data_IF_078638241894
#
_entry.id   IF_078638241894
#
_cell.length_a   1.000
_cell.length_b   1.000
_cell.length_c   1.000
_cell.angle_alpha   90.00
_cell.angle_beta   90.00
_cell.angle_gamma   90.00
#
_symmetry.space_group_name_H-M   'P 1'
#
loop_
_entity.id
_entity.type
_entity.pdbx_description
1 polymer ?
#
# COMPACT_ATOMS: atom_id res chain seq x y z
N UNK A 1 21.94 6.58 -14.43
CA UNK A 1 22.36 5.24 -14.19
C UNK A 1 21.60 4.51 -15.33
N UNK A 2 21.76 3.57 -15.64
CA UNK A 2 20.64 2.73 -16.42
C UNK A 2 19.75 1.57 -16.01
N UNK A 3 18.66 2.31 -15.93
CA UNK A 3 17.81 1.30 -15.26
C UNK A 3 17.69 -0.08 -15.87
N UNK A 4 17.49 -0.93 -14.82
CA UNK A 4 17.36 -2.47 -14.90
C UNK A 4 16.18 -3.27 -14.91
N UNK A 5 15.70 -4.05 -14.92
CA UNK A 5 14.62 -5.14 -14.54
C UNK A 5 14.58 -5.04 -13.12
N UNK A 6 16.28 -6.09 -13.03
CA UNK A 6 16.67 -6.34 -11.09
C UNK A 6 16.31 -5.19 -10.25
N UNK A 7 16.22 -3.52 -10.79
CA UNK A 7 15.95 -2.80 -10.22
C UNK A 7 14.57 -1.91 -9.94
N UNK A 8 13.92 -2.80 -10.23
CA UNK A 8 11.92 -2.86 -10.05
C UNK A 8 11.72 -3.46 -8.28
N UNK A 9 10.84 -2.43 -8.20
CA UNK A 9 10.46 -3.02 -6.60
C UNK A 9 9.16 -2.81 -6.20
N UNK A 10 8.86 -3.95 -6.10
CA UNK A 10 7.16 -3.96 -5.53
C UNK A 10 6.67 -3.13 -3.91
N UNK A 11 6.15 -1.87 -4.66
CA UNK A 11 5.80 -0.80 -3.70
C UNK A 11 4.08 -1.08 -3.49
N UNK A 12 3.51 -1.83 -4.03
CA UNK A 12 1.91 -2.20 -3.22
C UNK A 12 2.10 -3.81 -3.23
N UNK A 13 1.82 -4.74 -2.11
CA UNK A 13 1.89 -5.47 -1.69
C UNK A 13 0.78 -6.01 -0.37
N UNK A 14 0.17 -6.71 0.03
CA UNK A 14 -0.81 -7.24 0.87
C UNK A 14 0.01 -8.22 1.70
N UNK A 15 0.22 -8.85 2.85
CA UNK A 15 0.62 -9.92 3.54
C UNK A 15 -0.70 -10.71 3.74
N UNK A 16 -0.76 -11.85 4.54
CA UNK A 16 -1.22 -12.42 5.30
C UNK A 16 -1.94 -11.77 6.66
N UNK A 17 -1.57 -10.04 6.95
CA UNK A 17 -2.28 -9.46 7.73
C UNK A 17 -2.89 -8.41 7.42
N UNK A 18 -3.24 -8.60 5.89
CA UNK A 18 -4.90 -8.07 5.17
C UNK A 18 -5.66 -9.30 5.47
N UNK A 19 -6.15 -9.29 6.52
CA UNK A 19 -7.16 -10.32 7.30
C UNK A 19 -8.16 -10.59 6.14
N UNK A 20 -8.42 -12.02 5.71
CA UNK A 20 -9.47 -12.00 4.86
C UNK A 20 -9.51 -11.42 3.39
N UNK A 21 -7.89 -11.15 3.21
CA UNK A 21 -8.38 -10.94 1.54
C UNK A 21 -7.14 -10.97 1.13
N UNK A 22 -5.54 -10.94 1.46
CA UNK A 22 -4.31 -11.58 0.57
C UNK A 22 -4.02 -12.73 1.54
N UNK A 23 -3.52 -14.17 1.04
CA UNK A 23 -3.15 -15.45 0.96
C UNK A 23 -1.29 -15.45 1.04
N UNK A 24 -0.59 -13.72 1.03
CA UNK A 24 0.33 -13.68 0.95
C UNK A 24 1.14 -14.26 2.59
N UNK A 25 2.34 -15.32 2.43
CA UNK A 25 3.26 -16.02 3.45
C UNK A 25 4.43 -15.04 3.20
N UNK A 26 4.48 -14.17 4.48
CA UNK A 26 6.07 -13.50 4.19
C UNK A 26 6.81 -14.30 3.62
N UNK A 27 7.46 -15.85 4.52
CA UNK A 27 8.39 -16.22 3.98
C UNK A 27 8.79 -16.74 2.61
N UNK A 28 7.60 -17.22 2.38
CA UNK A 28 7.66 -17.71 0.63
C UNK A 28 7.76 -16.11 -0.19
N UNK A 29 7.07 -15.23 0.46
CA UNK A 29 7.55 -13.92 -0.66
C UNK A 29 9.06 -13.60 -0.50
N UNK A 30 10.27 -13.81 0.37
CA UNK A 30 11.21 -13.65 0.05
C UNK A 30 11.98 -14.11 -0.87
N UNK A 31 11.08 -15.29 -0.45
CA UNK A 31 11.94 -16.57 -1.88
C UNK A 31 11.50 -15.95 -3.26
N UNK A 32 10.24 -15.42 -3.39
CA UNK A 32 9.84 -15.32 -4.87
C UNK A 32 10.69 -14.23 -5.08
N UNK A 33 10.62 -13.16 -4.35
CA UNK A 33 11.38 -11.95 -4.78
C UNK A 33 12.48 -12.20 -4.86
N UNK A 34 13.05 -12.51 -4.32
CA UNK A 34 15.27 -13.38 -4.64
C UNK A 34 14.61 -14.36 -5.96
N UNK A 35 13.47 -14.96 -6.08
CA UNK A 35 13.74 -15.42 -7.83
C UNK A 35 13.43 -14.48 -8.85
N UNK A 36 13.12 -13.63 -8.37
CA UNK A 36 12.72 -12.30 -9.42
C UNK A 36 14.02 -11.29 -9.45
N UNK A 37 14.90 -11.57 -8.70
CA UNK A 37 16.11 -10.55 -8.29
C UNK A 37 15.40 -8.73 -7.69
N UNK A 38 14.69 -9.13 -7.31
CA UNK A 38 14.42 -8.04 -6.51
C UNK A 38 15.05 -7.44 -5.15
N UNK A 39 15.49 -6.76 -5.07
CA UNK A 39 16.36 -6.02 -3.65
C UNK A 39 15.45 -5.37 -3.12
N UNK A 40 14.19 -4.99 -3.09
CA UNK A 40 13.36 -4.05 -1.83
C UNK A 40 11.86 -4.72 -2.54
N UNK A 41 11.55 -4.68 -1.27
CA UNK A 41 9.92 -4.98 -1.42
C UNK A 41 9.31 -3.88 -0.42
N UNK A 42 7.88 -3.43 -0.68
CA UNK A 42 7.03 -2.96 0.47
C UNK A 42 6.13 -3.75 1.02
N UNK A 43 5.52 -3.80 2.25
CA UNK A 43 4.13 -4.14 2.51
C UNK A 43 3.38 -3.14 2.65
N UNK A 44 2.12 -3.17 2.75
CA UNK A 44 1.26 -2.08 2.54
C UNK A 44 0.09 -2.74 2.89
N UNK A 45 -0.10 -3.60 3.99
CA UNK A 45 -0.96 -4.48 4.32
C UNK A 45 -2.34 -2.99 4.74
N UNK A 46 -3.45 -3.61 4.40
CA UNK A 46 -4.83 -2.67 4.79
C UNK A 46 -5.13 -2.59 5.91
N UNK A 47 -5.11 -1.20 6.00
CA UNK A 47 -5.37 -0.77 7.68
C UNK A 47 -4.93 -1.13 8.46
N UNK A 48 -3.03 -1.68 8.25
CA UNK A 48 -2.76 -2.65 9.52
C UNK A 48 -1.44 -2.73 9.38
N UNK A 49 -0.54 -2.38 10.44
CA UNK A 49 0.77 -2.36 10.13
C UNK A 49 1.78 -3.53 11.31
N UNK A 50 0.47 -4.57 11.93
CA UNK A 50 1.15 -5.70 12.10
C UNK A 50 1.99 -6.58 11.37
N UNK A 51 2.29 -6.74 9.86
CA UNK A 51 2.96 -7.48 9.46
C UNK A 51 4.58 -6.80 9.32
N UNK A 52 4.85 -6.15 9.85
CA UNK A 52 6.14 -5.31 9.59
C UNK A 52 6.91 -5.86 10.40
N UNK A 53 6.83 -6.33 11.50
CA UNK A 53 7.78 -6.72 12.04
C UNK A 53 8.22 -8.10 11.94
N UNK A 54 7.79 -9.08 11.00
CA UNK A 54 8.01 -10.56 10.53
C UNK A 54 8.37 -9.92 9.71
N UNK A 55 7.53 -8.88 8.16
CA UNK A 55 8.14 -8.91 7.25
C UNK A 55 9.92 -8.15 7.58
N UNK A 56 10.05 -7.35 8.15
CA UNK A 56 11.36 -6.84 8.86
C UNK A 56 12.67 -7.86 8.83
N UNK A 57 11.96 -9.02 9.95
CA UNK A 57 12.76 -9.79 9.61
C UNK A 57 13.40 -10.84 8.65
N UNK A 58 12.66 -10.96 8.00
CA UNK A 58 12.47 -12.07 6.44
C UNK A 58 13.00 -11.19 5.21
N UNK A 59 12.65 -10.17 5.05
CA UNK A 59 13.19 -9.36 4.44
C UNK A 59 14.93 -8.96 4.50
N UNK A 60 15.50 -8.80 5.51
CA UNK A 60 16.69 -8.68 6.05
C UNK A 60 17.55 -10.02 6.01
N UNK A 61 16.76 -11.20 6.44
CA UNK A 61 17.49 -12.43 6.32
C UNK A 61 17.42 -12.95 4.93
N UNK A 62 17.27 -12.24 3.71
CA UNK A 62 16.87 -12.70 2.55
C UNK A 62 18.12 -11.88 1.64
N UNK A 63 18.37 -10.73 2.61
CA UNK A 63 19.34 -9.33 1.78
C UNK A 63 18.16 -8.70 0.84
N UNK A 64 17.00 -8.68 0.98
CA UNK A 64 16.07 -7.70 0.61
C UNK A 64 15.76 -6.69 1.67
N UNK A 65 15.55 -5.21 0.91
CA UNK A 65 15.46 -3.98 1.74
C UNK A 65 13.60 -3.87 2.04
N UNK A 66 13.27 -4.23 3.37
CA UNK A 66 12.02 -3.78 3.41
C UNK A 66 11.79 -2.39 3.81
N UNK A 67 10.39 -1.85 3.09
CA UNK A 67 9.85 -0.86 2.93
C UNK A 67 8.46 -0.93 3.60
N UNK A 68 8.20 0.28 4.33
CA UNK A 68 7.35 0.06 5.35
C UNK A 68 5.84 1.02 4.96
N UNK A 69 5.11 0.51 4.73
CA UNK A 69 4.03 1.04 4.40
C UNK A 69 2.67 0.16 4.96
N UNK A 70 1.45 1.38 4.53
CA UNK A 70 0.31 1.00 4.82
C UNK A 70 -1.20 1.43 3.99
N UNK A 71 -1.97 0.80 3.14
CA UNK A 71 -2.98 0.95 2.70
C UNK A 71 -4.36 1.33 3.28
N UNK A 72 -4.27 2.47 3.40
CA UNK A 72 -5.14 3.12 4.20
C UNK A 72 -6.49 3.23 3.66
N UNK A 73 -7.97 2.80 4.45
CA UNK A 73 -9.14 2.85 4.16
C UNK A 73 -9.49 4.65 4.15
N UNK A 74 -9.91 5.16 3.41
CA UNK A 74 -10.04 6.83 3.84
C UNK A 74 -11.23 7.21 2.85
N UNK A 75 -11.62 8.11 3.56
CA UNK A 75 -12.80 9.13 3.70
C UNK A 75 -12.99 10.43 3.45
N UNK A 76 -13.72 11.46 2.95
CA UNK A 76 -13.44 13.13 2.62
C UNK A 76 -12.70 13.55 4.56
N UNK A 77 -14.01 13.11 4.97
CA UNK A 77 -14.67 13.72 6.44
C UNK A 77 -15.31 12.88 7.57
N UNK A 78 -14.66 12.92 8.47
CA UNK A 78 -15.46 12.09 9.44
C UNK A 78 -17.20 12.45 9.61
N UNK A 79 -17.24 13.85 9.84
CA UNK A 79 -18.94 14.21 9.10
C UNK A 79 -19.34 13.76 8.27
N UNK A 80 -18.97 13.64 7.61
CA UNK A 80 -19.90 12.87 6.03
C UNK A 80 -20.81 11.67 7.11
N UNK A 81 -21.76 11.40 6.26
CA UNK A 81 -22.40 10.73 6.30
C UNK A 81 -22.12 9.10 5.97
N UNK A 82 -22.18 7.89 7.52
CA UNK A 82 -21.93 6.72 7.52
C UNK A 82 -21.70 6.04 6.41
N UNK A 83 -21.18 5.70 5.29
CA UNK A 83 -21.33 4.70 4.55
C UNK A 83 -20.07 3.59 4.57
N UNK A 84 -20.42 2.45 4.19
CA UNK A 84 -19.60 1.18 3.73
C UNK A 84 -18.45 1.29 2.63
N UNK A 85 -18.47 2.41 1.78
CA UNK A 85 -17.62 2.77 0.79
C UNK A 85 -16.36 3.51 1.66
N UNK A 86 -14.92 3.14 1.26
CA UNK A 86 -13.64 3.66 1.43
C UNK A 86 -13.07 4.00 0.23
N UNK A 87 -12.58 4.65 0.09
CA UNK A 87 -11.06 4.76 -0.64
C UNK A 87 -9.87 4.33 -0.11
N UNK A 88 -8.71 3.93 -0.71
CA UNK A 88 -7.75 3.59 -0.76
C UNK A 88 -6.67 4.44 -0.88
N UNK A 89 -5.66 4.66 -0.02
CA UNK A 89 -4.49 5.47 -0.61
C UNK A 89 -3.18 4.55 0.77
N UNK A 90 -2.35 4.48 -0.58
CA UNK A 90 -0.35 3.73 -0.26
C UNK A 90 0.17 4.72 0.44
N UNK A 91 0.87 4.88 1.48
CA UNK A 91 1.63 5.55 2.45
C UNK A 91 2.84 4.52 2.71
N UNK A 92 3.99 5.53 2.27
CA UNK A 92 5.28 4.60 2.48
C UNK A 92 6.31 5.03 3.40
N UNK A 93 7.09 4.67 4.48
CA UNK A 93 8.19 5.61 5.12
C UNK A 93 9.34 5.55 3.93
N UNK A 94 9.21 6.84 4.26
CA UNK A 94 10.90 7.24 3.98
C UNK A 94 12.06 7.07 4.61
N UNK A 95 11.61 7.22 6.02
CA UNK A 95 12.55 7.79 7.13
C UNK A 95 11.82 7.43 8.11
N UNK A 96 12.70 7.26 9.57
CA UNK A 96 11.89 6.89 10.79
C UNK A 96 10.96 7.79 11.40
N UNK A 97 10.48 9.35 10.77
CA UNK A 97 9.80 10.52 11.00
C UNK A 97 8.61 9.75 10.07
N UNK A 98 8.66 8.94 9.07
CA UNK A 98 7.87 8.71 8.42
C UNK A 98 6.91 7.22 8.60
N UNK A 99 7.84 6.75 9.32
CA UNK A 99 7.01 5.63 9.98
C UNK A 99 6.75 5.71 11.28
N UNK A 100 7.10 6.80 12.36
CA UNK A 100 5.92 7.31 13.32
C UNK A 100 5.00 7.93 12.50
N UNK A 101 4.91 8.88 11.70
CA UNK A 101 3.81 9.32 11.19
C UNK A 101 2.68 8.46 10.39
N UNK A 102 3.14 7.57 9.61
CA UNK A 102 2.10 6.18 9.68
C UNK A 102 1.39 5.59 10.78
N UNK A 103 2.29 5.19 11.46
CA UNK A 103 2.12 4.68 13.41
C UNK A 103 0.96 5.48 13.49
N UNK A 104 1.02 7.06 13.59
CA UNK A 104 0.12 7.79 13.89
C UNK A 104 -1.34 7.87 13.41
N UNK A 105 -1.38 7.85 12.25
CA UNK A 105 -2.15 7.61 11.08
C UNK A 105 -2.74 6.45 11.38
N UNK A 106 -2.38 5.45 11.66
CA UNK A 106 -3.23 4.03 11.82
C UNK A 106 -3.93 3.99 13.35
N UNK A 107 -3.34 4.75 14.38
CA UNK A 107 -4.03 4.95 15.49
C UNK A 107 -5.50 5.69 15.10
N UNK A 108 -5.19 6.97 14.46
CA UNK A 108 -6.25 7.57 14.52
C UNK A 108 -7.12 6.77 13.66
N UNK A 109 -7.17 6.13 12.91
CA UNK A 109 -8.09 5.55 11.48
C UNK A 109 -8.72 4.42 13.10
N UNK A 110 -7.79 3.35 13.66
CA UNK A 110 -8.18 2.66 14.78
C UNK A 110 -9.39 3.67 15.53
N UNK A 111 -8.95 4.42 16.29
CA UNK A 111 -9.87 5.20 17.08
C UNK A 111 -11.08 5.23 16.39
N UNK A 112 -11.14 5.49 15.26
CA UNK A 112 -12.37 6.12 14.22
C UNK A 112 -13.14 4.74 13.70
N UNK A 113 -12.53 3.80 13.74
CA UNK A 113 -13.56 2.35 13.35
C UNK A 113 -14.69 2.68 13.11
N UNK A 114 -15.34 2.11 11.93
CA UNK A 114 -16.65 1.72 11.72
C UNK A 114 -16.66 0.94 10.31
N UNK A 115 -16.69 -0.81 10.50
CA UNK A 115 -16.17 -1.57 9.76
C UNK A 115 -14.84 -1.97 9.18
N UNK A 116 -14.31 -1.09 9.34
CA UNK A 116 -12.28 -0.98 9.00
C UNK A 116 -11.78 0.47 9.58
N UNK A 117 -10.60 0.68 9.87
CA UNK A 117 -10.16 1.54 10.05
C UNK A 117 -10.22 2.62 9.48
N UNK A 118 -10.77 3.65 10.05
CA UNK A 118 -11.15 4.70 8.61
C UNK A 118 -10.07 6.19 9.29
N UNK A 119 -9.17 6.44 7.93
CA UNK A 119 -8.87 8.19 8.23
C UNK A 119 -9.43 8.88 7.06
N UNK A 120 -9.50 9.93 7.52
CA UNK A 120 -9.88 10.99 7.14
C UNK A 120 -9.18 11.97 6.35
N UNK A 121 -9.34 12.21 5.11
CA UNK A 121 -8.18 12.89 4.18
C UNK A 121 -7.92 14.64 4.92
N UNK A 122 -8.86 14.74 6.04
CA UNK A 122 -8.37 16.36 6.89
C UNK A 122 -7.65 15.85 7.85
N UNK A 123 -7.44 14.77 7.93
CA UNK A 123 -6.47 14.19 9.03
C UNK A 123 -4.85 14.23 8.47
N UNK A 124 -4.76 14.52 7.28
CA UNK A 124 -3.55 14.66 6.51
C UNK A 124 -3.17 16.38 6.50
N UNK A 125 -4.43 16.84 7.09
CA UNK A 125 -3.61 18.57 6.81
C UNK A 125 -3.18 19.11 7.97
N UNK A 126 -4.03 18.10 9.06
CA UNK A 126 -4.27 18.50 10.99
C UNK A 126 -2.75 18.19 11.29
N UNK A 127 -2.07 16.78 10.85
CA UNK A 127 -1.42 16.19 11.69
C UNK A 127 0.28 15.74 10.21
N UNK A 128 1.43 15.92 11.03
CA UNK A 128 2.75 15.74 10.23
C UNK A 128 2.72 14.63 9.55
N UNK A 129 3.10 14.82 8.03
CA UNK A 129 3.08 14.19 7.35
C UNK A 129 4.04 14.27 6.33
N UNK A 130 5.97 14.38 7.00
CA UNK A 130 6.86 14.07 6.99
C UNK A 130 7.17 13.17 6.88
N UNK A 131 8.44 12.73 6.00
CA UNK A 131 8.90 11.27 5.82
C UNK A 131 8.07 10.27 5.13
N UNK A 132 6.75 10.69 4.73
CA UNK A 132 5.90 9.82 3.89
C UNK A 132 6.28 10.08 2.27
N UNK A 133 6.28 8.89 1.57
CA UNK A 133 5.58 9.43 0.33
C UNK A 133 4.25 8.57 -0.24
N UNK A 134 3.49 9.37 -1.04
CA UNK A 134 2.27 8.70 -1.04
C UNK A 134 2.14 8.07 -2.85
N UNK A 135 1.23 7.26 -2.73
CA UNK A 135 0.89 6.51 -4.03
C UNK A 135 -0.91 7.08 -4.20
N UNK A 136 -1.87 6.76 -5.60
CA UNK A 136 -2.98 6.91 -5.54
C UNK A 136 -3.64 5.61 -4.95
N UNK A 137 -2.75 4.66 -4.96
CA UNK A 137 -3.55 2.86 -4.53
C UNK A 137 -3.92 2.35 -6.16
N UNK A 138 -5.13 1.70 -5.66
CA UNK A 138 -5.75 0.40 -6.61
C UNK A 138 -6.87 1.63 -7.43
N UNK A 139 -8.05 0.60 -7.97
CA UNK A 139 -9.24 0.81 -8.98
C UNK A 139 -10.52 1.66 -7.42
N UNK A 140 -9.85 1.17 -6.35
CA UNK A 140 -10.93 1.81 -5.25
C UNK A 140 -10.01 3.36 -4.63
N UNK A 141 -8.98 3.67 -5.09
CA UNK A 141 -8.57 5.30 -4.88
C UNK A 141 -9.68 6.31 -5.31
N UNK A 142 -9.30 7.55 -4.69
CA UNK A 142 -10.45 8.52 -4.95
C UNK A 142 -9.87 8.69 -6.52
N UNK A 143 -9.08 9.29 -7.04
CA UNK A 143 -8.51 9.14 -8.50
C UNK A 143 -9.28 8.73 -9.15
N UNK A 144 -8.79 7.66 -8.95
CA UNK A 144 -9.51 6.36 -9.88
C UNK A 144 -10.68 6.35 -10.00
N UNK A 145 -11.79 5.86 -8.81
CA UNK A 145 -13.67 6.22 -8.36
C UNK A 145 -13.87 7.48 -9.52
N UNK A 146 -13.17 8.50 -9.03
CA UNK A 146 -13.74 9.24 -9.89
C UNK A 146 -13.61 9.72 -11.45
N UNK A 147 -12.67 9.29 -12.02
CA UNK A 147 -12.42 8.60 -13.66
C UNK A 147 -13.31 7.47 -13.72
N UNK A 148 -13.71 6.25 -13.11
CA UNK A 148 -14.90 5.78 -13.45
C UNK A 148 -16.37 6.16 -13.21
N UNK A 149 -16.59 7.47 -12.26
CA UNK A 149 -17.73 8.27 -12.27
C UNK A 149 -18.02 9.36 -13.61
N UNK A 150 -16.96 9.00 -14.30
CA UNK A 150 -16.53 9.94 -15.32
C UNK A 150 -16.76 11.91 -15.51
N UNK A 151 -15.88 11.66 -13.57
CA UNK A 151 -15.86 13.15 -13.13
C UNK A 151 -14.09 13.44 -12.82
N UNK A 152 -13.54 13.73 -13.96
CA UNK A 152 -12.30 13.66 -14.33
C UNK A 152 -12.28 15.29 -13.14
N UNK A 153 -12.50 16.58 -13.24
CA UNK A 153 -12.38 17.55 -12.28
C UNK A 153 -12.01 17.24 -11.02
N UNK A 154 -12.65 16.32 -10.36
CA UNK A 154 -13.01 15.52 -8.93
C UNK A 154 -11.74 14.95 -9.19
N UNK A 155 -11.35 14.08 -9.80
CA UNK A 155 -10.03 13.31 -10.01
C UNK A 155 -8.57 14.26 -10.13
N UNK A 156 -8.36 15.46 -10.75
CA UNK A 156 -7.96 16.31 -11.11
C UNK A 156 -7.55 17.11 -8.88
N UNK A 157 -8.97 17.34 -8.77
CA UNK A 157 -9.02 18.32 -7.31
C UNK A 157 -8.06 17.14 -6.24
N UNK A 158 -8.31 15.87 -6.23
CA UNK A 158 -8.02 15.08 -5.29
C UNK A 158 -6.06 14.93 -5.78
N UNK A 159 -5.76 14.94 -7.09
CA UNK A 159 -4.62 14.54 -7.21
C UNK A 159 -3.68 16.17 -7.07
N UNK A 160 -4.54 16.95 -7.17
CA UNK A 160 -3.70 18.29 -6.57
C UNK A 160 -3.23 18.47 -5.11
N UNK A 161 -4.65 17.96 -4.47
CA UNK A 161 -4.62 17.93 -2.90
C UNK A 161 -3.36 16.88 -2.50
N UNK A 162 -3.25 15.48 -2.99
CA UNK A 162 -2.21 15.00 -2.41
C UNK A 162 -0.93 15.27 -2.91
N UNK A 163 -1.23 15.86 -4.26
CA UNK A 163 0.65 16.71 -4.72
C UNK A 163 0.88 17.56 -3.50
N UNK A 164 0.18 18.56 -3.08
CA UNK A 164 -0.04 19.62 -2.12
C UNK A 164 0.47 18.58 -0.98
N UNK A 165 -0.22 18.63 -0.05
CA UNK A 165 -0.37 17.58 1.11
C UNK A 165 1.00 16.84 1.22
N UNK A 166 1.07 16.28 0.16
CA UNK A 166 2.58 15.43 0.11
C UNK A 166 3.87 16.36 -0.11
N UNK A 167 3.61 17.45 -0.28
CA UNK A 167 5.00 17.85 -0.97
C UNK A 167 5.58 17.84 -2.15
N UNK A 168 4.98 17.10 -3.08
CA UNK A 168 5.56 16.34 -4.20
C UNK A 168 6.30 15.24 -4.13
N UNK A 169 5.76 14.50 -3.10
CA UNK A 169 6.01 12.93 -2.47
C UNK A 169 5.02 12.17 -2.96
N UNK A 170 4.34 12.43 -4.09
CA UNK A 170 3.11 11.50 -4.54
C UNK A 170 3.16 11.13 -6.15
N UNK A 171 2.26 10.08 -6.59
CA UNK A 171 2.78 9.46 -7.26
C UNK A 171 1.29 8.84 -7.88
N UNK A 172 1.05 9.14 -8.97
CA UNK A 172 -0.47 7.99 -9.52
C UNK A 172 0.16 6.56 -9.77
N UNK A 173 -0.93 5.48 -9.59
CA UNK A 173 -0.49 4.04 -9.59
C UNK A 173 -0.86 3.42 -10.80
N UNK A 174 -0.12 3.01 -11.98
CA UNK A 174 -0.46 2.07 -12.66
C UNK A 174 -0.45 0.87 -12.49
N UNK A 175 -2.15 -0.25 -12.98
CA UNK A 175 -2.12 -0.99 -12.54
C UNK A 175 -2.23 -1.79 -13.79
N UNK A 176 -2.09 -3.23 -14.21
CA UNK A 176 -2.27 -4.22 -15.73
C UNK A 176 -2.90 -5.35 -14.93
N UNK A 177 -4.37 -5.14 -15.26
CA UNK A 177 -4.83 -6.26 -14.98
C UNK A 177 -6.09 -6.48 -16.42
N UNK A 178 -5.73 -7.47 -17.11
CA UNK A 178 -6.09 -7.82 -19.03
C UNK A 178 -7.42 -8.17 -18.58
N UNK A 179 -8.04 -8.95 -17.61
CA UNK A 179 -9.36 -9.23 -18.54
C UNK A 179 -10.54 -8.07 -17.55
N UNK A 180 -10.03 -6.85 -16.66
CA UNK A 180 -10.81 -5.89 -16.02
C UNK A 180 -10.52 -4.33 -16.44
N UNK A 181 -11.52 -4.45 -17.56
CA UNK A 181 -12.27 -3.33 -18.38
C UNK A 181 -11.85 -1.60 -17.60
N UNK A 182 -12.20 -1.88 -16.35
CA UNK A 182 -12.11 -0.41 -15.24
C UNK A 182 -10.97 0.17 -15.21
N UNK A 183 -10.05 -0.93 -15.15
CA UNK A 183 -8.10 -0.60 -15.24
C UNK A 183 -7.79 -0.06 -16.76
N UNK A 184 -8.09 -0.15 -17.53
CA UNK A 184 -7.61 -0.03 -18.83
C UNK A 184 -7.97 2.05 -18.71
N UNK A 185 -9.44 1.94 -18.52
CA UNK A 185 -10.01 3.28 -18.41
C UNK A 185 -9.02 3.80 -17.47
N UNK A 186 -9.25 3.49 -16.33
CA UNK A 186 -8.26 3.59 -14.95
C UNK A 186 -6.90 4.68 -15.97
N UNK A 187 -5.97 3.58 -16.36
CA UNK A 187 -4.47 3.87 -16.66
C UNK A 187 -4.68 4.74 -17.93
N UNK A 188 -5.61 4.52 -18.85
CA UNK A 188 -5.77 5.31 -20.25
C UNK A 188 -5.87 7.34 -19.48
N UNK A 189 -6.52 6.96 -18.58
CA UNK A 189 -6.85 8.74 -17.54
C UNK A 189 -5.62 9.14 -17.13
N UNK A 190 -5.01 8.49 -16.43
CA UNK A 190 -3.72 8.95 -15.56
C UNK A 190 -2.64 9.22 -16.44
N UNK A 191 -2.44 8.59 -17.72
CA UNK A 191 -1.25 9.44 -18.56
C UNK A 191 -1.67 10.69 -19.00
N UNK A 192 -2.66 11.07 -19.79
CA UNK A 192 -2.43 13.12 -19.66
C UNK A 192 -2.76 13.60 -18.59
N UNK A 193 -2.98 13.25 -17.03
CA UNK A 193 -3.02 13.60 -15.74
C UNK A 193 -2.03 13.69 -15.19
N UNK A 194 -0.87 12.83 -15.55
CA UNK A 194 0.50 12.88 -14.80
C UNK A 194 1.31 13.75 -15.69
N UNK A 195 1.19 13.95 -17.07
CA UNK A 195 1.77 14.98 -18.48
C UNK A 195 1.27 16.27 -17.98
N UNK A 196 0.32 16.56 -17.61
CA UNK A 196 -0.02 17.93 -17.65
C UNK A 196 -0.32 18.32 -15.81
N UNK A 197 -0.15 17.70 -14.87
CA UNK A 197 0.28 18.18 -13.68
C UNK A 197 1.47 17.58 -13.45
N UNK A 198 2.56 17.13 -14.04
CA UNK A 198 4.24 16.89 -13.72
C UNK A 198 4.02 16.07 -12.67
N UNK A 199 3.19 14.89 -11.98
CA UNK A 199 2.78 14.22 -11.03
C UNK A 199 3.62 12.44 -11.95
N UNK A 200 4.35 12.27 -11.66
CA UNK A 200 4.96 10.48 -11.71
C UNK A 200 4.41 9.71 -11.47
N UNK A 201 3.97 8.62 -12.54
CA UNK A 201 3.64 7.13 -12.34
C UNK A 201 4.52 6.69 -11.94
N UNK A 202 3.91 5.92 -10.49
CA UNK A 202 4.60 4.42 -10.57
C UNK A 202 3.98 3.09 -10.97
N UNK A 203 4.20 1.62 -10.79
CA UNK A 203 3.00 0.79 -11.55
C UNK A 203 3.61 -0.26 -10.08
N UNK A 204 2.23 -0.83 -10.07
CA UNK A 204 2.46 -1.96 -9.05
C UNK A 204 1.49 -3.21 -9.87
N UNK A 205 1.40 -4.21 -8.73
CA UNK A 205 0.63 -5.58 -9.34
C UNK A 205 -0.39 -5.60 -7.90
N UNK A 206 -0.83 -4.66 -6.72
CA UNK A 206 -1.43 -5.04 -5.48
C UNK A 206 -1.53 -6.30 -5.03
N UNK A 207 -0.20 -6.71 -4.95
CA UNK A 207 -0.14 -8.59 -5.07
C UNK A 207 -0.86 -8.67 -3.56
N UNK A 208 -1.75 -10.07 -4.16
CA UNK A 208 -2.87 -10.41 -2.87
C UNK A 208 -2.22 -12.08 -3.11
N UNK A 209 -1.39 -12.53 -3.73
CA UNK A 209 -0.93 -13.75 -3.94
C UNK A 209 0.63 -14.29 -4.45
N UNK A 210 0.71 -15.27 -4.39
CA UNK A 210 2.26 -15.30 -4.96
C UNK A 210 2.16 -15.37 -6.32
N UNK A 211 1.81 -16.25 -6.65
CA UNK A 211 1.77 -16.85 -7.83
C UNK A 211 0.07 -17.41 -8.36
N UNK A 212 -0.39 -17.69 -9.59
CA UNK A 212 -1.52 -18.05 -10.00
C UNK A 212 -1.95 -19.54 -9.48
N UNK A 213 -1.17 -20.50 -9.02
CA UNK A 213 -1.60 -21.57 -8.18
C UNK A 213 -2.30 -21.37 -7.30
N UNK A 214 -1.76 -19.86 -5.94
CA UNK A 214 -2.86 -19.82 -4.61
C UNK A 214 -4.23 -18.76 -4.60
N UNK A 215 -4.16 -18.52 -6.43
CA UNK A 215 -5.81 -18.01 -7.05
C UNK A 215 -6.82 -18.52 -6.03
N UNK A 216 -6.77 -19.53 -7.04
CA UNK A 216 -7.95 -20.75 -5.95
C UNK A 216 -8.33 -20.21 -3.92
N UNK A 217 -6.79 -19.73 -3.54
CA UNK A 217 -6.91 -20.39 -2.34
C UNK A 217 -7.47 -18.91 -1.59
N UNK A 218 -7.09 -17.46 -2.68
CA UNK A 218 -7.72 -16.45 -2.48
C UNK A 218 -9.05 -16.39 -2.51
N UNK A 219 -9.72 -16.79 -3.83
CA UNK A 219 -10.78 -16.99 -3.81
C UNK A 219 -12.08 -17.15 -3.02
N UNK A 220 -11.21 -18.83 -2.03
CA UNK A 220 -12.02 -19.27 -1.13
C UNK A 220 -11.74 -18.08 0.22
N UNK A 221 -11.09 -17.06 0.39
CA UNK A 221 -10.75 -16.36 1.33
C UNK A 221 -11.85 -15.32 1.04
N UNK A 222 -11.73 -14.29 0.08
CA UNK A 222 -13.23 -13.88 -0.20
C UNK A 222 -14.30 -14.39 0.09
N UNK A 223 -14.53 -16.15 -0.32
CA UNK A 223 -15.95 -16.12 0.04
C UNK A 223 -16.18 -15.79 1.10
N UNK A 224 -15.12 -16.38 2.22
CA UNK A 224 -15.12 -16.34 3.52
C UNK A 224 -15.80 -15.22 3.93
N UNK A 225 -14.97 -13.77 3.47
CA UNK A 225 -15.07 -12.19 3.88
C UNK A 225 -15.77 -11.70 3.35
N UNK A 226 -16.66 -11.94 1.98
CA UNK A 226 -17.84 -11.49 1.56
C UNK A 226 -18.67 -12.43 1.99
N UNK A 227 -18.81 -13.20 3.03
CA UNK A 227 -20.15 -14.54 3.50
C UNK A 227 -21.10 -14.69 2.07
N UNK A 228 -20.20 -15.38 0.84
CA UNK A 228 -20.49 -15.77 -0.23
C UNK A 228 -20.19 -16.95 -0.65
N UNK A 229 -21.29 -17.69 -1.33
CA UNK A 229 -20.77 -19.30 -1.52
C UNK A 229 -19.22 -19.23 -2.55
N UNK A 230 -18.59 -20.02 -2.29
CA UNK A 230 -17.35 -20.32 -3.54
C UNK A 230 -17.72 -20.05 -4.90
N UNK A 231 -19.05 -20.84 -4.94
CA UNK A 231 -19.88 -20.88 -6.65
C UNK A 231 -20.47 -19.08 -6.79
N UNK A 232 -20.63 -18.61 -6.12
CA UNK A 232 -21.17 -17.07 -6.28
C UNK A 232 -19.86 -16.43 -6.62
N UNK A 233 -18.81 -16.60 -6.13
CA UNK A 233 -17.33 -15.99 -6.27
C UNK A 233 -17.15 -15.85 -7.90
N UNK A 234 -17.16 -15.01 -8.55
CA UNK A 234 -16.37 -15.42 -9.59
C UNK A 234 -14.93 -15.11 -9.97
N UNK A 235 -14.17 -15.58 -10.69
CA UNK A 235 -12.66 -15.46 -10.83
C UNK A 235 -12.68 -13.83 -10.91
N UNK A 236 -11.47 -13.75 -10.06
CA UNK A 236 -10.79 -12.39 -10.04
C UNK A 236 -10.47 -12.76 -11.30
N UNK A 237 -10.74 -10.84 -12.66
CA UNK A 237 -10.23 -10.39 -13.16
C UNK A 237 -8.50 -9.73 -13.10
N UNK A 238 -8.80 -9.74 -11.85
CA UNK A 238 -7.47 -8.90 -11.42
C UNK A 238 -6.26 -9.88 -11.36
N UNK A 239 -5.73 -9.44 -11.70
CA UNK A 239 -3.88 -9.91 -11.67
C UNK A 239 -2.71 -9.76 -10.54
N UNK A 240 -3.48 -10.08 -9.69
CA UNK A 240 -2.66 -9.24 -8.43
C UNK A 240 -1.45 -10.70 -7.63
N UNK A 241 -1.28 -11.08 -8.55
CA UNK A 241 -0.13 -11.79 -7.96
C UNK A 241 1.51 -11.22 -7.97
N UNK A 242 2.45 -11.91 -7.06
CA UNK A 242 3.28 -11.15 -7.25
C UNK A 242 4.14 -11.02 -8.05
N UNK A 243 4.47 -9.68 -8.95
CA UNK A 243 5.15 -9.08 -10.33
C UNK A 243 6.59 -8.98 -10.36
N UNK A 244 7.05 -9.15 -11.73
CA UNK A 244 7.68 -8.44 -12.40
C UNK A 244 8.06 -7.60 -13.75
N UNK A 245 8.66 -7.37 -13.89
CA UNK A 245 8.64 -6.05 -14.88
C UNK A 245 8.18 -6.94 -16.16
N UNK A 246 9.14 -8.22 -16.54
CA UNK A 246 8.13 -9.13 -18.00
C UNK A 246 6.81 -9.00 -17.79
N UNK A 247 5.88 -9.53 -16.64
CA UNK A 247 4.86 -9.92 -16.63
C UNK A 247 4.11 -8.61 -16.59
N UNK A 248 4.87 -7.36 -16.08
CA UNK A 248 3.86 -5.85 -16.19
C UNK A 248 4.17 -5.86 -17.28
N UNK A 249 4.59 -5.91 -18.28
CA UNK A 249 4.61 -5.45 -19.61
C UNK A 249 3.81 -6.29 -20.54
N UNK A 250 3.80 -7.61 -20.06
CA UNK A 250 2.83 -8.78 -20.60
C UNK A 250 1.69 -8.31 -20.58
N UNK A 251 1.09 -7.72 -19.44
CA UNK A 251 0.02 -7.55 -19.01
C UNK A 251 -0.49 -6.31 -19.43
N UNK A 252 0.47 -5.65 -19.48
CA UNK A 252 0.16 -3.61 -20.22
C UNK A 252 -0.26 -4.19 -21.27
N UNK A 253 0.12 -4.80 -22.44
CA UNK A 253 0.00 -5.51 -23.91
C UNK A 253 -1.22 -5.92 -23.91
N UNK A 254 -1.29 -7.24 -23.37
CA UNK A 254 -2.63 -7.65 -23.12
C UNK A 254 -3.70 -6.39 -22.79
N UNK A 255 -3.61 -6.13 -22.37
CA UNK A 255 -4.75 -4.88 -21.77
C UNK A 255 -4.69 -4.09 -22.85
N UNK A 256 -4.34 -4.03 -23.92
CA UNK A 256 -4.25 -2.99 -25.17
C UNK A 256 -3.77 -1.41 -25.08
N UNK A 257 -2.83 -1.63 -23.71
CA UNK A 257 -1.87 -0.26 -23.31
C UNK A 257 -0.65 -0.25 -23.99
N UNK A 258 -0.59 1.12 -25.02
CA UNK A 258 -0.15 1.53 -26.02
C UNK A 258 1.30 1.98 -25.62
N UNK A 259 1.17 3.04 -24.55
CA UNK A 259 2.01 3.95 -24.02
C UNK A 259 3.47 3.51 -23.47
N UNK A 260 4.11 2.43 -24.25
CA UNK A 260 5.94 1.64 -23.61
C UNK A 260 6.39 2.22 -23.07
N UNK A 261 7.15 4.06 -23.52
CA UNK A 261 7.58 4.65 -22.75
C UNK A 261 7.12 4.81 -21.48
N UNK A 262 6.26 4.97 -21.48
CA UNK A 262 5.06 5.22 -19.95
C UNK A 262 5.63 4.21 -18.84
N UNK A 263 5.31 2.76 -19.31
CA UNK A 263 5.29 1.80 -18.81
C UNK A 263 6.77 1.89 -18.07
N UNK A 264 7.99 1.87 -18.73
CA UNK A 264 9.34 2.34 -18.78
C UNK A 264 9.60 3.16 -17.52
N UNK A 265 9.25 3.93 -17.77
CA UNK A 265 9.41 5.40 -17.01
C UNK A 265 8.75 4.98 -15.33
N UNK A 266 7.40 3.99 -15.56
CA UNK A 266 6.65 4.05 -14.29
C UNK A 266 7.31 3.02 -13.26
N UNK A 267 8.30 2.21 -14.13
CA UNK A 267 9.02 0.87 -13.38
C UNK A 267 9.87 1.17 -12.77
N UNK A 268 10.90 2.60 -13.63
CA UNK A 268 11.95 3.07 -13.30
C UNK A 268 11.58 3.38 -12.18
N UNK A 269 10.53 4.58 -11.82
CA UNK A 269 10.11 5.33 -10.82
C UNK A 269 9.99 4.58 -9.47
N UNK A 270 9.36 3.15 -9.63
CA UNK A 270 9.67 2.36 -8.20
C UNK A 270 11.00 2.48 -7.60
N UNK A 271 11.83 2.11 -8.53
CA UNK A 271 13.31 2.10 -7.90
C UNK A 271 13.91 3.36 -6.89
N UNK A 272 13.08 4.66 -7.64
CA UNK A 272 12.99 5.74 -7.33
C UNK A 272 12.75 6.35 -6.26
N UNK A 273 11.34 6.13 -5.63
CA UNK A 273 10.72 5.98 -5.00
C UNK A 273 11.40 5.26 -3.50
N UNK A 274 11.59 4.09 -3.86
CA UNK A 274 12.40 2.62 -2.95
C UNK A 274 13.56 3.13 -2.43
N UNK A 275 14.35 4.04 -3.22
CA UNK A 275 15.42 4.68 -2.83
C UNK A 275 15.52 5.52 -1.16
N UNK A 276 14.15 6.46 -1.75
CA UNK A 276 14.01 7.33 -0.75
C UNK A 276 13.69 6.64 0.64
N UNK A 277 13.00 5.39 0.45
CA UNK A 277 12.06 4.73 1.82
C UNK A 277 13.28 3.92 2.12
N UNK A 278 14.08 4.49 3.47
CA UNK A 278 15.16 4.01 3.85
C UNK A 278 14.70 4.25 5.86
N UNK A 279 13.36 4.09 5.96
CA UNK A 279 13.02 3.71 7.53
C UNK A 279 13.29 2.60 7.74
N UNK A 280 14.10 2.24 9.12
CA UNK A 280 14.40 0.76 9.78
C UNK A 280 13.64 0.87 11.04
N UNK A 281 13.27 -0.86 11.36
CA UNK A 281 12.81 -1.36 12.53
C UNK A 281 13.81 -1.90 12.78
N UNK A 282 14.46 -1.17 13.86
CA UNK A 282 15.16 -2.23 14.86
C UNK A 282 14.89 -3.15 15.71
N UNK A 283 15.88 -4.20 16.23
CA UNK A 283 15.18 -5.17 17.04
C UNK A 283 15.54 -4.89 18.53
N UNK A 284 14.43 -4.40 19.10
CA UNK A 284 14.23 -4.32 20.40
C UNK A 284 14.29 -5.26 21.54
N UNK A 285 14.55 -6.40 21.31
CA UNK A 285 14.98 -7.34 21.84
C UNK A 285 15.40 -7.13 23.06
N UNK A 286 15.80 -5.81 23.42
CA UNK A 286 16.71 -5.30 24.73
C UNK A 286 15.72 -4.06 25.59
N UNK A 287 14.80 -3.81 25.13
CA UNK A 287 14.09 -2.34 25.63
C UNK A 287 12.97 -2.81 26.29
N UNK A 288 13.10 -3.36 27.40
CA UNK A 288 12.39 -3.56 28.54
C UNK A 288 11.76 -1.92 29.35
N UNK A 289 10.31 -1.36 28.83
CA UNK A 289 10.11 -0.39 29.13
C UNK A 289 10.46 -0.28 31.50
N UNK A 290 11.52 0.64 31.45
CA UNK A 290 11.99 1.26 32.69
C UNK A 290 10.73 2.07 32.91
N UNK A 291 10.22 2.12 34.16
CA UNK A 291 9.52 2.88 34.87
C UNK A 291 10.15 3.66 35.32
N UNK A 292 10.25 5.02 35.27
CA UNK A 292 11.11 6.11 35.78
C UNK A 292 10.83 6.70 37.16
N UNK A 293 9.99 5.97 37.93
CA UNK A 293 8.64 6.18 39.03
C UNK A 293 8.79 5.20 39.66
N UNK A 294 9.91 4.36 40.26
CA UNK A 294 9.85 3.43 41.12
C UNK A 294 9.76 3.32 42.64
N UNK A 295 9.82 5.05 43.07
CA UNK A 295 9.21 6.04 44.31
C UNK A 295 7.85 5.50 44.29
N UNK A 296 7.24 6.26 43.34
CA UNK A 296 6.25 5.98 43.10
C UNK A 296 4.99 4.79 43.54
N UNK A 297 5.74 3.81 42.64
CA UNK A 297 5.27 2.32 43.06
C UNK A 297 5.17 1.89 44.33
N UNK A 298 6.58 1.99 44.64
CA UNK A 298 6.94 1.57 46.32
C UNK A 298 5.33 1.81 46.81
N UNK A 299 5.30 3.52 46.63
CA UNK A 299 3.95 4.16 47.84
C UNK A 299 2.69 3.59 47.22
N UNK A 300 2.23 3.36 46.16
CA UNK A 300 1.08 2.55 45.63
C UNK A 300 1.40 1.27 46.46
N UNK A 301 2.15 0.74 46.17
CA UNK A 301 2.22 -0.68 46.67
C UNK A 301 2.02 -0.56 48.25
N UNK A 302 2.57 -0.08 48.98
CA UNK A 302 2.61 0.04 50.26
C UNK A 302 0.56 0.76 50.35
N UNK A 303 0.49 1.53 50.25
CA UNK A 303 -0.89 1.31 50.38
C UNK A 303 -1.75 0.90 50.07
N UNK A 304 -1.52 -0.18 48.86
CA UNK A 304 -2.62 -1.38 48.98
C UNK A 304 -2.99 -2.62 49.41
N UNK A 305 -1.41 -2.44 50.15
CA UNK A 305 -1.17 -4.14 50.77
C UNK A 305 -1.17 -4.16 52.26
N UNK A 306 -1.69 -2.80 52.98
CA UNK A 306 -1.48 -2.40 54.09
C UNK A 306 -3.32 -2.46 54.82
#
# INVERSE_FOLDING_TARGET
MTFKDSDFVTLHLHSMYSIQDSVIKIPKLAMKLKEYNQSACAITDHGSCAGWFEFNQEMKKNGIKPIFGNEFYCVDSYDAPKTRERDHLVMLAMNQEGLTNIRRFQRIAVENFYYKPILSYECLKEYPIDGIYCTSACSLGSIAKNILNDNIEKSEDYLLFFDEVFNHRFSLELQFHPLYNDQSIINEALVPLSDDYGVPLTVSCDSHFIDENDRGLRRIVQAISWRKKLSDIQESMLSNSVGNPEMIRKNAQESGFEHLDVIEKALKQTYLVANRCNASIEDFSDKIPVFDKYDEFDKIFEEVWK
#
